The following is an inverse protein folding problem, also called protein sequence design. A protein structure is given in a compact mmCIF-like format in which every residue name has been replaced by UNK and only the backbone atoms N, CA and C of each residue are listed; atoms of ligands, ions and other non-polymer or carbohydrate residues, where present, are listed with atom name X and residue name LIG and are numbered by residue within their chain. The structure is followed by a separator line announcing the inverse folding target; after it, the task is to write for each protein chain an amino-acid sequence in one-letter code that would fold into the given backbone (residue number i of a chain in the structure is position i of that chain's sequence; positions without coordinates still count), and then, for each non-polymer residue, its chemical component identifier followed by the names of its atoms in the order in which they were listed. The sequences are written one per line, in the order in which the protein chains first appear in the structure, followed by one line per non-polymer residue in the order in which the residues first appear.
data_IF_063290406499
#
_entry.id   IF_063290406499
#
_cell.length_a   1.000
_cell.length_b   1.000
_cell.length_c   1.000
_cell.angle_alpha   90.00
_cell.angle_beta   90.00
_cell.angle_gamma   90.00
#
_symmetry.space_group_name_H-M   'P 1'
#
loop_
_entity.id
_entity.type
_entity.pdbx_description
1 polymer ?
#
# COMPACT_ATOMS: atom_id res chain seq x y z
N UNK A 1 -26.60 -1.45 -10.31
CA UNK A 1 -25.31 -2.00 -9.30
C UNK A 1 -25.60 -3.15 -8.80
N UNK A 2 -24.73 -4.51 -8.80
CA UNK A 2 -24.54 -5.46 -8.32
C UNK A 2 -23.52 -5.03 -7.30
N UNK A 3 -23.89 -5.26 -5.82
CA UNK A 3 -23.14 -4.89 -4.65
C UNK A 3 -21.79 -6.00 -4.77
N UNK A 4 -22.21 -6.86 -5.46
CA UNK A 4 -20.79 -8.04 -5.32
C UNK A 4 -20.07 -7.51 -5.92
N UNK A 5 -19.82 -6.82 -6.82
CA UNK A 5 -18.63 -6.08 -8.14
C UNK A 5 -17.94 -5.23 -6.99
N UNK A 6 -18.67 -4.18 -6.60
CA UNK A 6 -17.97 -2.83 -5.82
C UNK A 6 -17.12 -4.09 -4.50
N UNK A 7 -17.91 -4.41 -4.04
CA UNK A 7 -17.11 -5.44 -2.66
C UNK A 7 -16.33 -6.43 -2.87
N UNK A 8 -16.19 -7.20 -3.89
CA UNK A 8 -14.96 -7.63 -4.69
C UNK A 8 -13.65 -6.84 -5.37
N UNK A 9 -13.96 -5.67 -5.73
CA UNK A 9 -12.97 -4.66 -5.98
C UNK A 9 -12.60 -4.12 -4.84
N UNK A 10 -13.11 -3.61 -4.36
CA UNK A 10 -12.51 -3.32 -2.63
C UNK A 10 -11.45 -4.52 -2.25
N UNK A 11 -12.09 -6.03 -1.97
CA UNK A 11 -10.97 -6.73 -1.61
C UNK A 11 -10.04 -7.17 -1.64
N UNK A 12 -9.82 -7.39 -3.57
CA UNK A 12 -8.70 -7.02 -4.05
C UNK A 12 -7.66 -6.32 -3.81
N UNK A 13 -8.53 -4.93 -3.67
CA UNK A 13 -7.25 -3.30 -3.51
C UNK A 13 -6.44 -3.73 -2.14
N UNK A 14 -7.46 -3.87 -0.84
CA UNK A 14 -6.62 -4.52 0.18
C UNK A 14 -6.18 -5.52 0.30
N UNK A 15 -6.11 -6.41 -0.52
CA UNK A 15 -5.00 -8.15 -0.48
C UNK A 15 -3.75 -7.04 -1.35
N UNK A 16 -3.78 -6.44 -2.50
CA UNK A 16 -3.16 -5.90 -3.21
C UNK A 16 -2.36 -4.64 -2.56
N UNK A 17 -2.89 -3.70 -1.62
CA UNK A 17 -1.95 -2.89 -0.67
C UNK A 17 -1.54 -3.69 0.49
N UNK A 18 -2.22 -4.49 1.13
CA UNK A 18 -1.52 -5.37 2.39
C UNK A 18 -0.68 -6.10 1.91
N UNK A 19 -0.43 -6.84 1.02
CA UNK A 19 1.13 -7.41 0.54
C UNK A 19 1.65 -6.55 0.44
N UNK A 20 2.13 -5.73 -0.40
CA UNK A 20 2.88 -4.54 -0.55
C UNK A 20 3.56 -3.40 0.56
N UNK A 21 2.45 -3.27 1.50
CA UNK A 21 2.28 -2.50 2.67
C UNK A 21 3.68 -3.69 3.15
N UNK A 22 3.08 -5.01 3.83
CA UNK A 22 3.75 -5.76 4.54
C UNK A 22 5.64 -6.00 4.18
N UNK A 23 5.75 -6.15 2.51
CA UNK A 23 7.01 -5.91 1.83
C UNK A 23 7.74 -4.78 2.70
N UNK A 24 6.83 -3.35 2.65
CA UNK A 24 7.51 -2.54 2.42
C UNK A 24 8.07 -2.24 3.94
N UNK A 25 7.26 -3.05 4.88
CA UNK A 25 7.34 -2.70 6.50
C UNK A 25 8.46 -3.54 6.85
N UNK A 26 8.52 -4.78 6.36
CA UNK A 26 9.81 -5.87 6.49
C UNK A 26 10.91 -5.23 5.97
N UNK A 27 11.37 -4.05 4.89
CA UNK A 27 12.69 -4.26 4.66
C UNK A 27 12.30 -2.48 5.01
N UNK A 28 11.45 -2.18 5.71
CA UNK A 28 11.79 -0.60 6.79
C UNK A 28 12.69 -1.10 8.32
N UNK A 29 11.85 -1.96 8.71
CA UNK A 29 11.88 -2.39 9.81
C UNK A 29 13.32 -2.71 9.96
N UNK A 30 14.14 -3.88 9.22
CA UNK A 30 15.08 -4.13 8.97
C UNK A 30 16.78 -3.19 8.81
N UNK A 31 15.86 -2.32 8.09
CA UNK A 31 16.65 -0.82 7.64
C UNK A 31 16.54 0.02 9.06
N UNK A 32 15.78 -0.03 9.91
CA UNK A 32 15.69 0.87 11.21
C UNK A 32 16.39 0.00 12.02
N UNK A 33 16.38 -1.53 12.45
CA UNK A 33 17.21 -2.07 12.95
C UNK A 33 19.00 -2.15 12.97
N UNK A 34 19.17 -2.25 11.41
CA UNK A 34 20.43 -1.91 10.64
C UNK A 34 20.94 -0.56 11.50
N UNK A 35 20.15 0.70 10.77
CA UNK A 35 20.43 1.87 11.40
C UNK A 35 20.76 2.41 13.26
N UNK A 36 19.84 1.71 13.63
CA UNK A 36 19.95 1.64 14.87
C UNK A 36 20.68 0.80 15.82
N UNK A 37 21.62 -0.05 14.92
CA UNK A 37 22.64 -1.08 15.52
C UNK A 37 24.10 -0.64 15.54
N UNK A 38 23.87 -0.15 14.18
CA UNK A 38 25.54 0.10 13.57
C UNK A 38 25.92 1.94 13.36
N UNK A 39 24.58 2.46 13.48
CA UNK A 39 24.98 3.91 13.65
C UNK A 39 24.64 4.44 15.12
N UNK A 40 25.74 5.36 15.40
CA UNK A 40 25.22 5.39 17.26
C UNK A 40 24.33 7.30 16.81
N UNK A 41 24.94 7.85 15.75
CA UNK A 41 24.00 9.37 15.71
C UNK A 41 22.93 8.47 15.20
N UNK A 42 22.09 7.61 14.74
CA UNK A 42 20.79 7.30 14.84
C UNK A 42 20.04 7.12 15.68
N UNK A 43 21.11 6.39 16.69
CA UNK A 43 20.46 5.67 17.88
C UNK A 43 19.84 7.32 18.62
N UNK A 44 21.12 7.87 18.78
CA UNK A 44 21.18 8.93 20.04
C UNK A 44 20.30 10.00 19.30
N UNK A 45 20.05 10.31 18.04
CA UNK A 45 19.58 11.47 17.37
C UNK A 45 18.13 11.38 17.01
N UNK A 46 17.64 9.81 17.20
CA UNK A 46 16.42 9.86 16.76
C UNK A 46 15.13 9.08 17.69
N UNK A 47 14.28 9.72 18.57
CA UNK A 47 13.13 9.37 19.86
C UNK A 47 12.85 8.06 18.70
N UNK A 48 12.25 6.74 19.94
CA UNK A 48 10.94 5.60 19.81
C UNK A 48 9.94 5.76 18.11
N UNK A 49 9.44 7.07 18.87
CA UNK A 49 8.26 7.35 18.12
C UNK A 49 8.69 7.58 16.45
N UNK A 50 10.11 8.78 16.20
CA UNK A 50 10.42 9.31 15.21
C UNK A 50 11.03 7.96 14.32
N UNK A 51 11.29 6.69 14.94
CA UNK A 51 12.24 5.48 14.80
C UNK A 51 11.06 4.59 14.43
N UNK A 52 9.57 4.51 14.87
CA UNK A 52 8.34 4.22 14.35
C UNK A 52 8.08 4.55 12.88
N UNK A 53 7.50 6.20 13.54
CA UNK A 53 7.10 6.88 12.37
C UNK A 53 7.66 6.27 10.70
N UNK A 54 9.08 5.94 10.92
CA UNK A 54 10.19 5.59 9.52
C UNK A 54 9.53 4.04 9.38
N UNK A 55 9.43 3.14 10.28
CA UNK A 55 8.57 2.06 9.73
C UNK A 55 6.91 2.10 9.34
N UNK A 56 6.33 2.83 10.18
CA UNK A 56 4.71 2.66 9.61
C UNK A 56 4.74 3.60 8.53
N UNK A 57 5.23 4.84 8.30
CA UNK A 57 4.88 5.91 6.70
C UNK A 57 4.79 4.80 5.62
N UNK A 58 5.85 4.21 5.14
CA UNK A 58 6.79 3.62 4.33
C UNK A 58 5.54 2.46 4.13
N UNK A 59 5.01 1.69 5.27
CA UNK A 59 3.32 1.06 5.39
C UNK A 59 2.24 1.00 4.40
N UNK A 60 2.25 2.50 5.23
CA UNK A 60 0.58 3.18 4.41
C UNK A 60 1.16 3.85 2.99
N UNK A 61 2.37 4.23 3.10
CA UNK A 61 2.21 4.89 1.12
C UNK A 61 2.26 3.57 0.28
N UNK A 62 2.48 2.41 0.26
CA UNK A 62 2.65 1.40 -0.39
C UNK A 62 1.03 0.91 -0.36
N UNK A 63 0.50 0.88 0.70
CA UNK A 63 -1.00 0.39 0.85
C UNK A 63 -1.17 1.09 0.00
N UNK A 64 -1.36 2.45 0.10
CA UNK A 64 -2.37 3.20 -0.49
C UNK A 64 -2.16 3.43 -2.20
N UNK A 65 -0.78 3.41 -2.74
CA UNK A 65 -0.65 3.35 -3.68
C UNK A 65 -1.11 2.16 -4.52
N UNK A 66 -0.75 1.08 -4.04
CA UNK A 66 -1.07 -0.26 -4.82
C UNK A 66 -2.96 -0.69 -4.30
N UNK A 67 -3.55 -0.03 -3.43
CA UNK A 67 -4.87 -0.11 -3.24
C UNK A 67 -5.48 0.37 -3.89
N UNK A 68 -4.67 2.19 -4.37
CA UNK A 68 -5.81 3.24 -5.22
C UNK A 68 -5.47 2.36 -6.64
N UNK A 69 -4.28 1.80 -7.42
CA UNK A 69 -4.00 1.64 -8.54
C UNK A 69 -5.11 -0.10 -8.47
N UNK A 70 -5.12 -0.94 -7.93
CA UNK A 70 -6.48 -2.06 -7.47
C UNK A 70 -7.55 -1.13 -8.15
N UNK A 71 -7.98 -0.66 -7.41
CA UNK A 71 -9.60 0.27 -7.23
C UNK A 71 -9.45 1.05 -9.33
N UNK A 72 -8.24 1.95 -9.35
CA UNK A 72 -8.35 2.10 -10.67
C UNK A 72 -8.26 1.46 -12.31
N UNK A 73 -7.69 -0.09 -11.76
CA UNK A 73 -7.77 -0.48 -12.72
C UNK A 73 -9.06 -1.29 -12.87
N UNK A 74 -9.71 -1.50 -12.14
CA UNK A 74 -11.35 -2.26 -12.11
C UNK A 74 -11.94 -1.37 -12.42
N UNK A 75 -11.83 0.16 -12.27
CA UNK A 75 -12.60 1.36 -13.08
C UNK A 75 -12.48 1.74 -14.17
N UNK A 76 -11.39 1.01 -14.76
CA UNK A 76 -10.77 1.37 -16.35
C UNK A 76 -11.80 0.42 -17.21
N UNK A 77 -11.61 -1.24 -16.64
CA UNK A 77 -12.32 -2.02 -17.01
C UNK A 77 -13.80 -1.65 -17.26
N UNK A 78 -14.36 -1.28 -16.35
CA UNK A 78 -15.84 -1.19 -16.16
C UNK A 78 -15.85 -0.06 -17.40
N UNK A 79 -15.39 1.11 -17.56
CA UNK A 79 -15.48 2.17 -18.88
C UNK A 79 -15.69 1.55 -20.14
N UNK A 80 -14.60 0.60 -19.94
CA UNK A 80 -14.69 -0.14 -21.87
C UNK A 80 -15.69 -1.21 -21.66
N UNK A 81 -15.96 -2.00 -20.91
CA UNK A 81 -17.21 -2.72 -20.90
C UNK A 81 -18.17 -1.77 -20.96
N UNK A 82 -18.71 -0.89 -20.65
CA UNK A 82 -19.74 0.11 -20.61
C UNK A 82 -18.92 1.24 -22.87
N UNK A 83 -18.33 1.14 -22.46
CA UNK A 83 -17.76 1.56 -23.64
C UNK A 83 -18.40 0.42 -25.37
N UNK A 84 -17.97 -0.41 -25.01
CA UNK A 84 -18.08 -1.21 -25.92
C UNK A 84 -19.69 -1.92 -26.19
N UNK A 85 -20.25 -2.43 -24.64
CA UNK A 85 -21.81 -2.16 -24.56
C UNK A 85 -22.58 -1.17 -26.00
N UNK A 86 -22.01 0.33 -25.68
CA UNK A 86 -22.53 1.42 -26.47
C UNK A 86 -22.31 1.32 -27.74
N UNK A 87 -21.22 0.46 -28.47
CA UNK A 87 -21.28 0.25 -30.01
C UNK A 87 -22.06 -0.93 -30.90
N UNK A 88 -21.94 -1.86 -29.57
CA UNK A 88 -22.73 -3.13 -30.15
C UNK A 88 -24.40 -3.20 -30.31
#
# INVERSE_FOLDING_TARGET
MDDKDARSAGVQAVEAGLTSGLTALAFSSLGVLAANKFWPAFRNGLNVSGKTALVVTPFFFYFFLDAEHAINDSRQERFEKLRSSRKA
#
